data_IF_931458583783
#
_entry.id   IF_931458583783
#
_cell.length_a   1.000
_cell.length_b   1.000
_cell.length_c   1.000
_cell.angle_alpha   90.00
_cell.angle_beta   90.00
_cell.angle_gamma   90.00
#
_symmetry.space_group_name_H-M   'P 1'
#
loop_
_entity.id
_entity.type
_entity.pdbx_description
1 polymer ?
#
# COMPACT_ATOMS: atom_id res chain seq x y z
N UNK A 1 -19.17 21.55 48.13
CA UNK A 1 -18.80 22.67 47.25
C UNK A 1 -17.32 21.97 46.43
N UNK A 2 -16.37 21.22 46.94
CA UNK A 2 -14.95 20.54 46.47
C UNK A 2 -15.49 19.54 45.79
N UNK A 3 -16.47 19.01 45.68
CA UNK A 3 -16.15 17.54 45.19
C UNK A 3 -16.70 17.69 43.59
N UNK A 4 -17.31 18.88 43.62
CA UNK A 4 -17.82 19.75 42.37
C UNK A 4 -17.06 19.89 41.14
N UNK A 5 -15.89 20.84 41.61
CA UNK A 5 -14.86 21.40 41.31
C UNK A 5 -14.09 20.07 40.54
N UNK A 6 -13.54 18.78 41.47
CA UNK A 6 -12.94 17.90 41.43
C UNK A 6 -13.39 17.49 39.75
N UNK A 7 -14.52 16.54 39.95
CA UNK A 7 -15.10 16.29 38.90
C UNK A 7 -15.33 17.12 37.37
N UNK A 8 -15.41 18.40 37.38
CA UNK A 8 -15.08 18.98 36.22
C UNK A 8 -13.97 19.40 36.37
N UNK A 9 -12.67 19.13 37.08
CA UNK A 9 -11.26 19.08 36.77
C UNK A 9 -10.86 18.06 35.68
N UNK A 10 -11.20 16.74 36.66
CA UNK A 10 -11.04 15.14 35.85
C UNK A 10 -11.60 15.22 34.38
N UNK A 11 -13.20 15.58 34.27
CA UNK A 11 -13.63 15.95 33.02
C UNK A 11 -13.13 16.64 31.69
N UNK A 12 -12.55 17.94 32.29
CA UNK A 12 -11.30 18.78 31.44
C UNK A 12 -10.04 17.39 30.99
N UNK A 13 -9.65 17.29 32.39
CA UNK A 13 -8.53 16.11 31.89
C UNK A 13 -8.39 15.25 31.34
N UNK A 14 -9.27 14.45 30.78
CA UNK A 14 -9.57 13.35 30.16
C UNK A 14 -10.03 13.60 28.93
N UNK A 15 -10.85 15.31 28.56
CA UNK A 15 -11.39 15.67 27.33
C UNK A 15 -9.75 16.16 26.63
N UNK A 16 -8.40 16.29 27.09
CA UNK A 16 -7.35 16.62 26.91
C UNK A 16 -6.96 15.68 26.48
N UNK A 17 -6.96 14.77 27.16
CA UNK A 17 -6.21 13.38 26.92
C UNK A 17 -6.56 12.51 25.61
N UNK A 18 -7.80 12.84 25.54
CA UNK A 18 -8.55 12.35 24.07
C UNK A 18 -8.24 12.98 23.13
N UNK A 19 -8.07 14.30 22.81
CA UNK A 19 -7.40 15.41 21.92
C UNK A 19 -5.92 14.92 21.65
N UNK A 20 -5.28 14.49 22.84
CA UNK A 20 -3.67 14.54 22.47
C UNK A 20 -3.45 12.94 21.79
N UNK A 21 -4.79 11.90 22.29
CA UNK A 21 -4.57 10.40 21.90
C UNK A 21 -4.72 10.89 19.98
N UNK A 22 -5.90 11.62 19.55
CA UNK A 22 -6.57 11.98 18.24
C UNK A 22 -5.22 12.13 17.12
N UNK A 23 -4.72 13.36 18.18
CA UNK A 23 -3.90 13.76 17.36
C UNK A 23 -2.34 13.06 17.08
N UNK A 24 -1.97 12.06 18.25
CA UNK A 24 -1.07 11.22 18.23
C UNK A 24 -0.94 10.00 16.94
N UNK A 25 -2.52 9.66 16.83
CA UNK A 25 -2.69 9.05 15.46
C UNK A 25 -2.90 9.81 14.22
N UNK A 26 -2.55 10.69 14.24
CA UNK A 26 -3.20 11.52 12.94
C UNK A 26 -1.66 11.66 12.20
N UNK A 27 -0.51 11.58 12.51
CA UNK A 27 0.81 11.26 11.62
C UNK A 27 1.15 10.47 10.70
N UNK A 28 0.67 8.97 11.16
CA UNK A 28 1.02 7.63 10.39
C UNK A 28 0.49 7.39 8.99
N UNK A 29 -0.04 8.26 8.31
CA UNK A 29 -0.28 8.60 6.96
C UNK A 29 0.82 8.57 6.46
N UNK A 30 1.73 8.11 6.35
CA UNK A 30 3.26 8.01 5.22
C UNK A 30 2.38 7.09 3.81
N UNK A 31 1.87 8.35 3.49
CA UNK A 31 1.37 8.20 2.11
C UNK A 31 3.09 7.63 1.11
N UNK A 32 2.60 6.45 0.98
CA UNK A 32 4.04 5.84 -0.03
C UNK A 32 3.61 6.45 -1.41
N UNK A 33 3.17 7.27 -2.04
CA UNK A 33 4.18 8.06 -2.98
C UNK A 33 5.39 7.75 -3.02
N UNK A 34 5.92 7.13 -2.98
CA UNK A 34 7.17 7.23 -3.56
C UNK A 34 6.84 7.11 -5.43
N UNK A 35 7.31 8.57 -5.89
CA UNK A 35 7.09 8.46 -7.52
C UNK A 35 8.75 7.65 -7.71
N UNK A 36 8.41 6.47 -7.95
CA UNK A 36 8.76 5.78 -8.93
C UNK A 36 8.60 6.20 -10.23
N UNK A 37 9.25 7.70 -10.67
CA UNK A 37 9.40 8.09 -12.21
C UNK A 37 8.69 6.98 -12.95
N UNK A 38 8.11 6.91 -13.80
CA UNK A 38 6.92 5.87 -14.27
C UNK A 38 7.33 4.73 -14.88
N UNK A 39 8.75 4.37 -14.53
CA UNK A 39 9.50 4.00 -15.59
C UNK A 39 10.06 2.05 -15.43
N UNK A 40 9.33 1.35 -15.91
CA UNK A 40 9.85 0.06 -15.53
C UNK A 40 11.02 -0.53 -16.19
N UNK A 41 12.03 -0.96 -15.82
CA UNK A 41 13.14 -1.87 -16.53
C UNK A 41 12.62 -3.41 -15.88
N UNK A 42 12.26 -4.30 -16.68
CA UNK A 42 12.18 -5.93 -16.88
C UNK A 42 12.49 -6.93 -17.64
N UNK A 43 13.69 -7.17 -17.74
CA UNK A 43 13.35 -8.56 -18.43
C UNK A 43 13.55 -9.82 -18.23
N UNK A 44 12.82 -11.25 -19.17
CA UNK A 44 13.08 -12.28 -18.66
C UNK A 44 12.95 -12.90 -19.78
N UNK A 45 12.81 -14.47 -19.68
CA UNK A 45 12.64 -15.27 -20.89
C UNK A 45 12.16 -16.51 -20.76
N UNK A 46 11.30 -17.29 -21.26
CA UNK A 46 10.94 -18.69 -20.79
C UNK A 46 10.18 -18.61 -19.27
N UNK A 47 10.05 -18.04 -18.96
CA UNK A 47 8.93 -18.36 -17.85
C UNK A 47 7.57 -18.40 -17.89
N UNK A 48 6.81 -19.43 -16.97
CA UNK A 48 5.01 -19.54 -17.06
C UNK A 48 4.82 -17.97 -16.61
N UNK A 49 3.49 -17.59 -17.60
CA UNK A 49 2.61 -15.91 -17.75
C UNK A 49 2.32 -15.93 -16.13
N UNK A 50 2.33 -17.05 -15.18
CA UNK A 50 1.68 -17.05 -13.33
C UNK A 50 2.95 -15.97 -13.08
N UNK A 51 4.24 -16.60 -13.79
CA UNK A 51 5.40 -16.30 -12.84
C UNK A 51 5.96 -14.41 -13.33
N UNK A 52 5.44 -14.58 -14.38
CA UNK A 52 6.17 -13.22 -15.32
C UNK A 52 4.96 -11.79 -15.01
N UNK A 53 3.25 -12.64 -14.45
CA UNK A 53 2.61 -11.18 -13.82
C UNK A 53 3.19 -11.49 -12.54
N UNK A 54 3.53 -12.08 -11.88
CA UNK A 54 3.94 -12.00 -9.91
C UNK A 54 5.05 -11.14 -10.19
N UNK A 55 5.85 -11.35 -11.34
CA UNK A 55 7.61 -10.22 -11.43
C UNK A 55 6.83 -8.75 -11.57
N UNK A 56 5.92 -8.68 -12.59
CA UNK A 56 5.09 -6.94 -12.46
C UNK A 56 4.52 -6.96 -11.40
N UNK A 57 3.72 -7.39 -11.11
CA UNK A 57 2.88 -6.91 -9.88
C UNK A 57 4.03 -6.45 -8.72
N UNK A 58 4.92 -6.99 -8.42
CA UNK A 58 6.10 -6.96 -7.51
C UNK A 58 7.26 -5.44 -7.43
N UNK A 59 7.04 -4.83 -8.65
CA UNK A 59 7.88 -3.65 -9.60
C UNK A 59 7.21 -2.66 -9.97
N UNK A 60 6.00 -2.77 -9.78
CA UNK A 60 4.62 -1.94 -9.96
C UNK A 60 3.61 -2.45 -9.04
N UNK A 61 2.70 -0.61 -9.53
CA UNK A 61 1.18 -0.85 -8.48
C UNK A 61 0.12 -1.55 -8.90
N UNK A 62 0.55 -2.52 -9.97
CA UNK A 62 -0.62 -3.27 -10.26
C UNK A 62 -0.39 -4.66 -9.91
N UNK A 63 -2.09 -5.39 -9.90
CA UNK A 63 -2.42 -6.24 -9.57
C UNK A 63 -3.29 -7.03 -10.62
N UNK A 64 -3.00 -8.03 -11.37
CA UNK A 64 -3.73 -8.51 -12.28
C UNK A 64 -4.77 -9.78 -11.79
N UNK A 65 -5.68 -9.80 -12.32
CA UNK A 65 -6.65 -10.61 -12.26
C UNK A 65 -7.14 -10.87 -13.27
N UNK A 66 -7.28 -12.34 -13.42
CA UNK A 66 -7.67 -13.38 -14.29
C UNK A 66 -8.21 -14.66 -14.08
N UNK A 67 -8.55 -15.76 -15.07
CA UNK A 67 -9.52 -16.98 -14.66
C UNK A 67 -9.14 -17.87 -15.18
N UNK A 68 -8.39 -18.84 -14.18
CA UNK A 68 -7.15 -20.04 -14.26
C UNK A 68 -7.84 -21.20 -15.25
N UNK A 69 -9.47 -21.05 -15.53
CA UNK A 69 -9.52 -21.84 -16.34
C UNK A 69 -9.91 -21.64 -18.09
N UNK A 70 -9.71 -20.06 -18.10
CA UNK A 70 -9.91 -19.15 -19.56
C UNK A 70 -7.95 -18.87 -19.54
N UNK A 71 -7.31 -18.53 -18.83
CA UNK A 71 -6.11 -18.39 -18.72
C UNK A 71 -5.08 -19.65 -18.79
N UNK A 72 -4.42 -19.80 -20.20
CA UNK A 72 -3.51 -20.57 -19.62
C UNK A 72 -1.90 -19.83 -19.46
N UNK A 73 -2.16 -20.14 -17.87
CA UNK A 73 -1.24 -19.42 -16.76
C UNK A 73 0.74 -20.19 -17.02
N UNK A 74 0.74 -21.56 -17.49
CA UNK A 74 1.64 -22.61 -17.58
C UNK A 74 2.38 -21.74 -19.03
N UNK A 75 1.68 -20.98 -19.99
CA UNK A 75 2.48 -20.77 -21.20
C UNK A 75 3.89 -19.94 -20.79
N UNK A 76 4.94 -20.23 -22.16
CA UNK A 76 5.95 -19.74 -21.44
C UNK A 76 5.99 -18.46 -22.12
N UNK A 77 6.75 -16.92 -21.70
CA UNK A 77 6.35 -15.96 -22.05
C UNK A 77 7.54 -15.35 -22.01
N UNK A 78 8.25 -13.85 -22.49
CA UNK A 78 9.18 -13.33 -22.71
C UNK A 78 9.03 -11.84 -22.23
N UNK A 79 9.80 -10.90 -22.05
CA UNK A 79 9.63 -9.32 -21.24
C UNK A 79 11.08 -8.89 -21.48
N UNK A 80 11.32 -7.95 -22.43
CA UNK A 80 12.26 -7.25 -22.69
C UNK A 80 12.06 -5.98 -22.67
N UNK A 81 11.87 -5.07 -21.50
CA UNK A 81 11.43 -4.00 -21.76
C UNK A 81 12.50 -2.64 -20.58
N UNK A 82 13.01 -1.91 -20.94
CA UNK A 82 13.96 -0.62 -20.61
C UNK A 82 13.42 0.83 -20.57
N UNK A 83 13.12 1.49 -19.51
CA UNK A 83 13.49 2.79 -19.17
C UNK A 83 11.70 2.92 -19.92
N UNK A 84 10.83 2.06 -19.57
CA UNK A 84 9.57 2.44 -20.19
C UNK A 84 8.38 2.89 -19.51
N UNK A 85 7.85 3.67 -19.72
CA UNK A 85 6.34 4.23 -18.83
C UNK A 85 5.17 3.19 -18.63
N UNK A 86 4.62 3.20 -17.50
CA UNK A 86 3.91 2.52 -17.02
C UNK A 86 2.35 3.27 -17.18
#
# INVERSE_FOLDING_TARGET
MKYREIEKSISKLWRLAFFIFILSFGVHSQIYAAEQDGKITLSFSDIPLREALSRIEKVSDYTFFYDEKNVNVNQKVRLDVKDANM
#
